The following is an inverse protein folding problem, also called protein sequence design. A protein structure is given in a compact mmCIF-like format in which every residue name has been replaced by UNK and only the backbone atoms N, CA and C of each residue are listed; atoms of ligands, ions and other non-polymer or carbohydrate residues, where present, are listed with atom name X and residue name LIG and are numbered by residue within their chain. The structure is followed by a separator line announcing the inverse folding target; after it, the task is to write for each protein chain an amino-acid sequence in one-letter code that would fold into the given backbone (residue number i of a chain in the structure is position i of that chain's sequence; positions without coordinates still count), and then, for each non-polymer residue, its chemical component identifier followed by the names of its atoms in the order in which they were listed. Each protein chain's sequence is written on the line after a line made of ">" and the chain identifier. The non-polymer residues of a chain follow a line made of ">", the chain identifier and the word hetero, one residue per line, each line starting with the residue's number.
data_IF_411490931740
#
_entry.id   IF_411490931740
#
_cell.length_a   1.000
_cell.length_b   1.000
_cell.length_c   1.000
_cell.angle_alpha   90.00
_cell.angle_beta   90.00
_cell.angle_gamma   90.00
#
_symmetry.space_group_name_H-M   'P 1'
#
loop_
_entity.id
_entity.type
_entity.pdbx_description
1 polymer ?
#
# COMPACT_ATOMS: atom_id res chain seq x y z
N UNK A 1 10.36 -17.04 21.27
CA UNK A 1 11.08 -16.05 20.38
C UNK A 1 10.68 -15.94 18.73
N UNK A 2 10.24 -15.36 17.48
CA UNK A 2 9.99 -15.15 16.45
C UNK A 2 11.27 -15.74 15.80
N UNK A 3 11.33 -17.23 15.21
CA UNK A 3 11.67 -17.84 14.31
C UNK A 3 12.48 -16.73 12.99
N UNK A 4 12.62 -15.91 12.24
CA UNK A 4 12.95 -15.32 10.79
C UNK A 4 13.34 -16.24 10.21
N UNK A 5 13.36 -16.67 9.02
CA UNK A 5 14.16 -16.90 8.05
C UNK A 5 15.13 -16.39 7.36
N UNK A 6 16.49 -17.09 7.15
CA UNK A 6 17.51 -16.33 7.22
C UNK A 6 17.97 -16.25 5.41
N UNK A 7 17.11 -16.96 4.78
CA UNK A 7 16.68 -16.58 3.43
C UNK A 7 15.57 -16.59 2.19
N UNK A 8 15.82 -15.96 1.48
CA UNK A 8 14.51 -15.58 0.01
C UNK A 8 15.20 -14.41 -0.80
N UNK A 9 14.49 -14.04 -1.82
CA UNK A 9 14.79 -13.17 -2.66
C UNK A 9 13.94 -11.77 -1.79
N UNK A 10 12.77 -12.38 -1.02
CA UNK A 10 12.59 -10.87 -0.50
C UNK A 10 12.53 -10.65 1.09
N UNK A 11 13.45 -9.64 1.23
CA UNK A 11 13.20 -9.83 3.04
C UNK A 11 11.82 -9.47 3.64
N UNK A 12 10.69 -8.48 2.18
CA UNK A 12 9.90 -7.73 3.43
C UNK A 12 8.76 -7.81 2.25
N UNK A 13 7.81 -8.58 1.96
CA UNK A 13 6.43 -8.28 0.96
C UNK A 13 5.33 -7.92 1.72
N UNK A 14 4.55 -6.84 1.31
CA UNK A 14 3.84 -5.41 1.40
C UNK A 14 2.82 -5.84 0.63
N UNK A 15 1.32 -5.81 1.28
CA UNK A 15 0.11 -5.69 0.92
C UNK A 15 -0.97 -4.88 1.36
N UNK A 16 -1.11 -3.77 0.24
CA UNK A 16 -1.77 -2.62 0.93
C UNK A 16 -2.17 -1.91 -0.70
N UNK A 17 -2.34 -0.66 -0.40
CA UNK A 17 -3.07 0.61 -0.82
C UNK A 17 -1.92 1.57 -1.20
N UNK A 18 -2.26 1.60 -2.89
CA UNK A 18 -0.98 2.92 -2.81
C UNK A 18 -2.06 4.27 -2.93
N UNK A 19 -1.22 4.97 -2.97
CA UNK A 19 -2.14 6.31 -2.71
C UNK A 19 -0.87 7.76 -3.13
N UNK A 20 -1.25 8.42 -4.22
CA UNK A 20 -1.11 9.73 -4.45
C UNK A 20 -1.63 10.75 -3.39
N UNK A 21 -0.44 11.80 -2.72
CA UNK A 21 -0.37 12.81 -2.09
C UNK A 21 -0.27 13.88 -2.31
N UNK A 22 -1.22 14.59 -2.28
CA UNK A 22 -1.25 16.15 -2.55
C UNK A 22 -0.67 17.28 -1.64
N UNK A 23 0.30 18.05 -1.49
CA UNK A 23 0.57 18.77 -0.56
C UNK A 23 1.08 20.15 -1.02
N UNK A 24 -0.26 20.78 -0.75
CA UNK A 24 0.66 22.45 -1.16
C UNK A 24 1.82 23.25 0.43
N UNK A 25 2.32 22.20 1.14
CA UNK A 25 3.60 22.58 2.00
C UNK A 25 2.83 23.64 2.76
N UNK A 26 3.23 24.77 3.38
CA UNK A 26 2.74 25.46 4.78
C UNK A 26 1.65 26.42 3.95
N UNK A 27 0.91 26.58 2.59
CA UNK A 27 0.53 27.27 2.06
C UNK A 27 -1.39 26.66 2.42
N UNK A 28 -2.19 27.26 3.28
CA UNK A 28 -3.79 26.54 3.31
C UNK A 28 -4.54 26.14 1.79
N UNK A 29 -5.07 24.95 2.00
CA UNK A 29 -5.40 24.67 -0.09
C UNK A 29 -6.63 25.44 -0.26
N UNK A 30 -7.18 26.41 0.51
CA UNK A 30 -7.90 27.17 -0.15
C UNK A 30 -7.42 28.83 -0.79
N UNK A 31 -6.19 28.40 -0.30
CA UNK A 31 -5.24 29.20 -1.70
C UNK A 31 -4.06 29.02 -1.92
N UNK A 32 -4.07 27.74 -2.11
CA UNK A 32 -3.19 26.63 -3.21
C UNK A 32 -3.41 26.72 -4.24
N UNK A 33 -2.29 26.92 -5.00
CA UNK A 33 -2.18 27.56 -6.85
C UNK A 33 -1.29 26.04 -6.74
N UNK A 34 -0.30 25.77 -6.59
CA UNK A 34 0.23 24.71 -6.68
C UNK A 34 0.38 23.53 -5.50
N UNK A 35 0.48 22.16 -5.72
CA UNK A 35 0.21 20.81 -4.84
C UNK A 35 2.05 19.70 -5.60
N UNK A 36 2.50 19.68 -5.01
CA UNK A 36 3.74 19.23 -5.00
C UNK A 36 2.82 17.65 -4.87
N UNK A 37 3.22 16.32 -5.85
CA UNK A 37 3.03 15.17 -5.82
C UNK A 37 3.75 14.30 -5.38
N UNK A 38 3.37 13.50 -4.27
CA UNK A 38 4.55 12.25 -3.27
C UNK A 38 3.78 11.38 -3.65
N UNK A 39 4.34 10.21 -3.40
CA UNK A 39 3.37 8.70 -3.69
C UNK A 39 3.63 7.72 -2.21
N UNK A 40 2.70 7.35 -2.06
CA UNK A 40 2.27 6.88 -0.58
C UNK A 40 1.67 5.51 -0.27
N UNK A 41 1.87 5.07 0.72
CA UNK A 41 0.75 3.81 1.20
C UNK A 41 1.46 3.65 2.16
N UNK A 42 0.78 3.40 3.40
CA UNK A 42 0.54 2.92 4.81
C UNK A 42 2.25 1.54 4.67
N UNK A 43 1.80 0.72 3.67
CA UNK A 43 2.56 -0.42 3.54
C UNK A 43 3.27 -0.32 2.53
N UNK A 44 3.46 0.51 1.37
CA UNK A 44 4.43 0.89 0.70
C UNK A 44 5.46 1.62 1.31
N UNK A 45 4.86 2.13 2.27
CA UNK A 45 5.87 3.23 3.49
C UNK A 45 7.33 2.28 3.99
N UNK A 46 6.03 1.23 4.22
CA UNK A 46 7.44 0.57 5.19
C UNK A 46 8.19 -0.31 4.03
N UNK A 47 7.64 -0.82 3.31
CA UNK A 47 9.03 -1.38 2.01
C UNK A 47 9.59 -0.73 1.71
N UNK A 48 9.49 1.05 1.07
CA UNK A 48 9.97 1.82 0.33
C UNK A 48 11.23 2.30 1.57
N UNK A 49 10.70 2.75 2.79
CA UNK A 49 11.99 2.71 4.31
C UNK A 49 13.06 1.51 4.21
N UNK A 50 12.76 0.35 4.01
CA UNK A 50 13.19 -0.58 4.29
C UNK A 50 14.31 -1.27 3.02
N UNK A 51 14.38 -0.61 2.19
CA UNK A 51 14.80 -0.58 0.76
C UNK A 51 15.36 0.13 0.63
N UNK A 52 15.10 1.98 0.57
CA UNK A 52 15.88 2.91 0.42
C UNK A 52 16.89 3.23 1.70
N UNK A 53 16.50 3.40 2.74
CA UNK A 53 17.13 3.25 4.18
C UNK A 53 18.16 2.32 4.46
N UNK A 54 17.66 0.52 4.65
CA UNK A 54 18.27 -0.20 4.66
C UNK A 54 19.24 -1.26 4.08
N UNK A 55 18.52 -0.94 2.50
CA UNK A 55 19.21 -1.91 1.37
C UNK A 55 18.66 -3.08 1.43
N UNK A 56 16.93 -3.30 1.98
CA UNK A 56 16.29 -4.86 1.87
C UNK A 56 15.88 -4.74 0.95
N UNK A 57 15.95 -5.87 0.34
CA UNK A 57 15.03 -6.58 -0.69
C UNK A 57 13.56 -6.50 -0.74
N UNK A 58 12.68 -5.37 -0.90
CA UNK A 58 11.39 -5.59 -0.56
C UNK A 58 10.71 -5.23 -2.05
N UNK A 59 8.95 -6.08 -1.98
CA UNK A 59 8.31 -6.17 -2.56
C UNK A 59 6.41 -5.47 -2.13
N UNK A 60 6.38 -5.49 -2.80
CA UNK A 60 4.53 -4.30 -2.84
C UNK A 60 3.47 -4.90 -3.67
N UNK A 61 2.73 -5.73 -3.23
CA UNK A 61 1.23 -6.03 -4.01
C UNK A 61 0.47 -4.79 -3.50
N UNK A 62 -0.13 -4.64 -4.87
CA UNK A 62 -1.28 -3.77 -4.64
C UNK A 62 -1.92 -3.65 -5.71
N UNK A 63 -3.36 -3.02 -6.26
CA UNK A 63 -4.06 -2.60 -6.93
C UNK A 63 -3.30 -1.36 -8.10
N UNK A 64 -3.25 -1.31 -9.50
CA UNK A 64 -2.43 -0.25 -10.33
C UNK A 64 -3.95 0.23 -11.48
N UNK A 65 -3.88 1.23 -11.48
CA UNK A 65 -5.01 1.90 -12.79
C UNK A 65 -4.18 2.25 -14.08
N UNK A 66 -4.36 1.65 -15.07
CA UNK A 66 -3.62 2.45 -16.21
C UNK A 66 -3.97 3.55 -16.84
N UNK A 67 -3.47 4.72 -16.02
CA UNK A 67 -3.44 6.05 -15.83
C UNK A 67 -2.34 6.31 -15.34
N UNK A 68 -1.96 8.03 -16.37
CA UNK A 68 -0.63 9.11 -15.68
C UNK A 68 -0.50 8.79 -14.59
N UNK A 69 -1.55 8.75 -13.73
CA UNK A 69 -1.20 8.83 -12.32
C UNK A 69 -0.72 7.68 -11.96
N UNK A 70 -1.44 6.28 -12.33
CA UNK A 70 -0.85 4.99 -12.05
C UNK A 70 0.84 4.66 -12.79
N UNK A 71 1.34 5.62 -13.93
CA UNK A 71 2.24 5.66 -14.35
C UNK A 71 3.10 6.30 -13.49
N UNK A 72 2.81 7.01 -13.19
CA UNK A 72 3.61 8.18 -11.52
C UNK A 72 4.10 7.20 -10.88
N UNK A 73 2.73 6.67 -10.13
CA UNK A 73 3.14 5.69 -9.36
C UNK A 73 3.97 4.63 -9.14
N UNK A 74 4.21 3.59 -10.18
CA UNK A 74 4.63 2.91 -10.50
C UNK A 74 6.18 3.50 -10.62
N UNK A 75 6.73 4.68 -11.64
CA UNK A 75 7.99 5.48 -11.33
C UNK A 75 8.49 5.82 -10.26
N UNK A 76 7.66 6.32 -9.31
CA UNK A 76 8.10 6.12 -7.88
C UNK A 76 8.32 4.65 -7.20
N UNK A 77 7.83 3.55 -7.52
CA UNK A 77 7.45 2.27 -6.63
C UNK A 77 9.03 1.93 -7.01
N UNK A 78 9.67 1.76 -8.68
CA UNK A 78 10.73 1.49 -9.03
C UNK A 78 12.11 2.60 -8.57
N UNK A 79 11.85 3.90 -8.27
CA UNK A 79 12.47 4.40 -7.65
C UNK A 79 13.20 4.07 -6.52
N UNK A 80 12.19 3.98 -5.24
CA UNK A 80 12.45 3.46 -4.58
C UNK A 80 13.30 1.75 -4.18
N UNK A 81 13.47 1.42 -5.08
CA UNK A 81 13.80 -0.46 -5.53
C UNK A 81 12.72 -0.93 -5.10
N UNK A 82 11.20 -0.88 -4.64
CA UNK A 82 10.61 -2.06 -4.29
C UNK A 82 10.43 -2.71 -5.99
N UNK A 83 10.17 -4.18 -5.84
CA UNK A 83 9.72 -5.15 -6.37
C UNK A 83 8.26 -4.97 -6.40
N UNK A 84 7.28 -4.52 -7.53
CA UNK A 84 6.01 -4.57 -7.71
C UNK A 84 5.39 -5.99 -8.08
N UNK A 85 3.95 -6.10 -7.90
CA UNK A 85 3.06 -7.21 -7.89
C UNK A 85 1.86 -6.73 -8.23
N UNK A 86 1.43 -6.01 -9.63
CA UNK A 86 0.56 -5.30 -9.69
C UNK A 86 -0.73 -6.15 -9.95
N UNK A 87 -2.03 -6.29 -9.31
CA UNK A 87 -3.36 -6.34 -10.28
C UNK A 87 -3.74 -4.89 -10.97
N UNK A 88 -3.85 -4.88 -12.30
CA UNK A 88 -4.21 -3.50 -13.01
C UNK A 88 -5.56 -3.54 -13.61
N UNK A 89 -5.86 -2.21 -13.41
CA UNK A 89 -7.39 -2.31 -13.71
C UNK A 89 -7.35 -1.08 -15.01
N UNK A 90 -8.12 -0.95 -15.65
CA UNK A 90 -8.40 -0.78 -17.28
C UNK A 90 -9.04 1.04 -16.47
N UNK A 91 -8.28 1.99 -17.38
CA UNK A 91 -9.30 3.27 -17.32
C UNK A 91 -9.41 3.72 -18.60
N UNK A 92 -10.75 4.52 -19.21
CA UNK A 92 -10.47 5.15 -20.54
C UNK A 92 -10.61 6.24 -20.60
N UNK A 93 -10.00 6.90 -19.74
CA UNK A 93 -9.45 8.67 -19.69
C UNK A 93 -10.73 9.15 -18.72
N UNK A 94 -11.78 8.55 -18.56
CA UNK A 94 -12.95 9.35 -18.17
C UNK A 94 -13.84 8.77 -17.00
N UNK A 95 -14.07 7.28 -17.13
CA UNK A 95 -14.15 6.57 -16.30
C UNK A 95 -13.60 5.18 -16.10
N UNK A 96 -13.55 4.24 -14.71
CA UNK A 96 -12.78 3.57 -14.65
C UNK A 96 -12.45 3.40 -12.51
N UNK A 97 -11.38 2.85 -12.01
CA UNK A 97 -11.16 2.63 -10.67
C UNK A 97 -10.24 4.27 -11.03
N UNK A 98 -10.01 4.47 -9.87
CA UNK A 98 -9.11 5.53 -9.76
C UNK A 98 -8.15 5.07 -8.60
N UNK A 99 -6.30 5.85 -8.58
CA UNK A 99 -5.58 5.81 -7.48
C UNK A 99 -6.13 6.68 -6.52
N UNK A 100 -6.07 6.18 -4.96
CA UNK A 100 -6.52 7.10 -4.22
C UNK A 100 -6.17 8.15 -3.60
N UNK A 101 -6.40 9.48 -3.56
CA UNK A 101 -6.08 11.09 -3.46
C UNK A 101 -5.80 10.98 -1.80
N UNK A 102 -4.73 11.20 -1.26
CA UNK A 102 -4.41 12.03 0.00
C UNK A 102 -4.41 13.63 0.02
N UNK A 103 -4.93 13.90 0.07
CA UNK A 103 -4.58 15.85 0.36
C UNK A 103 -4.11 16.14 1.65
N UNK A 104 -2.88 17.00 2.18
CA UNK A 104 -2.34 17.08 3.61
C UNK A 104 -1.29 18.37 3.52
N UNK A 105 -1.53 18.84 4.38
CA UNK A 105 -0.78 20.16 4.01
C UNK A 105 0.32 20.06 5.15
N UNK A 106 1.42 21.16 5.52
CA UNK A 106 1.99 20.58 6.71
C UNK A 106 1.91 21.85 7.85
N UNK A 107 0.64 22.69 7.80
CA UNK A 107 0.28 23.86 8.90
C UNK A 107 1.38 24.92 8.68
N UNK A 108 1.29 26.08 9.72
CA UNK A 108 1.91 27.08 9.44
C UNK A 108 1.73 27.76 11.07
N UNK A 109 2.33 27.94 12.06
CA UNK A 109 2.63 28.71 13.14
C UNK A 109 1.26 27.91 13.99
N UNK A 110 0.42 28.63 14.38
CA UNK A 110 -0.75 28.09 15.17
C UNK A 110 -1.67 27.69 14.53
N UNK A 111 -1.81 27.04 12.82
CA UNK A 111 -2.91 26.98 11.95
C UNK A 111 -2.30 25.23 12.08
N UNK A 112 -2.74 24.59 12.86
CA UNK A 112 -2.65 22.43 12.46
C UNK A 112 -2.89 22.41 11.02
N UNK A 113 -2.07 21.40 10.80
CA UNK A 113 -2.10 20.44 9.33
C UNK A 113 -3.52 20.33 9.06
N UNK A 114 -3.74 19.87 7.88
CA UNK A 114 -4.93 19.78 7.56
C UNK A 114 -4.73 18.56 6.70
N UNK A 115 -5.64 17.51 6.95
CA UNK A 115 -5.53 15.96 6.36
C UNK A 115 -6.80 15.76 5.98
N UNK A 116 -7.22 15.24 4.55
CA UNK A 116 -8.35 14.39 3.97
C UNK A 116 -8.19 13.96 2.82
N UNK A 117 -8.93 12.83 2.53
CA UNK A 117 -8.76 11.41 1.58
C UNK A 117 -9.81 11.65 0.71
N UNK A 118 -9.42 11.57 -0.46
CA UNK A 118 -10.63 11.06 -1.54
C UNK A 118 -10.09 9.44 -2.27
N UNK A 119 -11.16 8.59 -1.19
CA UNK A 119 -10.97 7.09 -1.64
C UNK A 119 -12.18 6.19 -2.79
N UNK A 120 -12.78 7.71 -3.14
CA UNK A 120 -14.30 6.74 -3.68
C UNK A 120 -13.56 6.40 -5.52
N UNK A 121 -14.14 5.29 -5.51
CA UNK A 121 -13.57 4.28 -6.53
C UNK A 121 -12.53 4.05 -6.63
N UNK A 122 -11.56 3.52 -5.35
CA UNK A 122 -10.31 3.33 -5.68
C UNK A 122 -10.04 1.69 -6.41
N UNK A 123 -9.22 1.99 -6.57
CA UNK A 123 -8.92 0.18 -7.67
C UNK A 123 -8.46 -0.78 -6.53
N UNK A 124 -7.78 -0.13 -5.36
CA UNK A 124 -7.28 -1.45 -3.98
C UNK A 124 -8.33 -1.67 -3.55
N UNK A 125 -9.50 -1.33 -3.45
CA UNK A 125 -10.82 -1.56 -2.69
C UNK A 125 -11.45 -2.99 -3.71
N UNK A 126 -11.30 -2.78 -4.79
CA UNK A 126 -11.61 -3.88 -5.77
C UNK A 126 -10.68 -4.88 -5.90
N UNK A 127 -9.86 -5.06 -5.00
CA UNK A 127 -8.99 -6.33 -4.84
C UNK A 127 -9.83 -7.91 -4.58
N UNK A 128 -10.08 -8.67 -4.78
CA UNK A 128 -10.56 -9.99 -4.63
C UNK A 128 -9.66 -11.19 -4.15
N UNK A 129 -10.15 -11.84 -3.98
CA UNK A 129 -9.00 -13.13 -3.51
C UNK A 129 -9.06 -13.85 -5.26
N UNK A 130 -7.71 -14.62 -5.19
CA UNK A 130 -7.17 -14.81 -6.70
C UNK A 130 -6.40 -13.72 -7.59
N UNK A 131 -7.35 -12.71 -7.18
CA UNK A 131 -5.87 -11.65 -7.44
C UNK A 131 -4.58 -11.56 -8.06
N UNK A 132 -4.00 -12.51 -7.44
CA UNK A 132 -2.43 -12.73 -7.06
C UNK A 132 -1.93 -13.92 -6.99
N UNK A 133 -1.40 -14.22 -7.66
CA UNK A 133 -0.72 -16.09 -7.95
C UNK A 133 0.14 -15.46 -6.71
N UNK A 134 -0.74 -15.64 -5.54
CA UNK A 134 0.72 -15.96 -4.32
C UNK A 134 1.56 -16.99 -4.57
N UNK A 135 1.80 -18.28 -4.74
CA UNK A 135 2.08 -19.34 -4.72
C UNK A 135 3.50 -18.88 -5.70
N UNK A 136 3.17 -18.41 -6.77
CA UNK A 136 4.66 -17.50 -7.48
C UNK A 136 5.05 -16.23 -6.78
N UNK A 137 4.49 -15.59 -6.31
CA UNK A 137 5.03 -14.48 -5.31
C UNK A 137 5.87 -14.86 -4.11
N UNK A 138 5.72 -15.98 -3.46
CA UNK A 138 6.01 -16.85 -2.32
C UNK A 138 7.57 -18.06 -2.74
N UNK A 139 7.17 -18.27 -3.86
CA UNK A 139 8.48 -19.08 -4.88
C UNK A 139 9.86 -18.71 -4.26
N UNK A 140 9.93 -17.64 -4.58
CA UNK A 140 11.41 -17.43 -4.35
C UNK A 140 11.83 -16.85 -2.65
N UNK A 141 11.15 -17.30 -1.87
CA UNK A 141 10.93 -16.88 -0.49
C UNK A 141 10.92 -15.63 0.30
N UNK A 142 10.16 -15.16 0.52
CA UNK A 142 9.72 -14.32 1.43
C UNK A 142 9.92 -14.44 3.25
N UNK A 143 10.91 -13.04 3.59
CA UNK A 143 11.25 -13.25 4.86
C UNK A 143 9.95 -12.81 5.68
N UNK A 144 9.58 -11.72 5.71
CA UNK A 144 8.11 -10.91 6.36
C UNK A 144 7.31 -10.16 5.67
N UNK A 145 5.96 -10.71 5.58
CA UNK A 145 4.65 -10.59 4.82
C UNK A 145 4.07 -9.48 5.74
N UNK A 146 3.91 -8.34 5.46
CA UNK A 146 2.97 -6.90 5.88
C UNK A 146 1.68 -6.92 5.19
N UNK A 147 0.96 -6.53 6.18
CA UNK A 147 -0.42 -5.70 5.37
C UNK A 147 -1.39 -4.73 6.85
N UNK A 148 -1.71 -3.87 6.53
CA UNK A 148 -2.21 -3.18 7.50
C UNK A 148 -3.94 -2.64 7.35
N UNK A 149 -4.29 -2.30 8.51
CA UNK A 149 -5.74 -2.53 8.77
C UNK A 149 -6.67 -1.68 8.08
N UNK A 150 -5.97 -0.09 7.54
CA UNK A 150 -6.58 0.48 6.62
C UNK A 150 -6.53 0.11 5.36
N UNK A 151 -6.03 -1.12 4.96
CA UNK A 151 -6.22 -1.50 3.63
C UNK A 151 -7.16 -3.16 4.33
N UNK A 152 -7.36 -3.10 5.07
CA UNK A 152 -8.27 -4.72 5.39
C UNK A 152 -10.14 -3.70 5.62
N UNK A 153 -9.56 -2.40 6.00
CA UNK A 153 -11.59 -1.65 5.90
C UNK A 153 -11.63 -1.28 4.79
N UNK A 154 -11.18 -1.39 3.44
CA UNK A 154 -11.56 -0.71 2.01
C UNK A 154 -12.44 -1.13 1.63
N UNK A 155 -12.88 -2.77 1.68
CA UNK A 155 -14.19 -3.65 1.39
C UNK A 155 -14.37 -4.44 2.13
N UNK A 156 -15.46 -5.24 1.34
CA UNK A 156 -15.73 -6.69 2.18
C UNK A 156 -14.61 -7.67 1.56
N UNK A 157 -13.92 -7.38 0.77
CA UNK A 157 -13.07 -8.73 0.11
C UNK A 157 -12.00 -8.53 0.52
N UNK A 158 -10.76 -6.54 0.85
CA UNK A 158 -9.70 -6.83 1.38
C UNK A 158 -9.47 -7.70 2.12
N UNK A 159 -9.93 -7.64 3.51
CA UNK A 159 -9.33 -8.76 4.41
C UNK A 159 -9.70 -10.45 4.21
N UNK A 160 -10.16 -10.69 3.09
CA UNK A 160 -9.61 -11.91 2.40
C UNK A 160 -8.71 -12.16 1.65
N UNK A 161 -8.58 -11.23 0.85
CA UNK A 161 -7.08 -11.08 0.07
C UNK A 161 -6.02 -11.15 1.08
N UNK A 162 -5.93 -10.41 2.09
CA UNK A 162 -5.04 -10.23 3.66
C UNK A 162 -5.10 -11.87 3.78
N UNK A 163 -6.39 -12.47 3.96
CA UNK A 163 -6.33 -14.10 4.89
C UNK A 163 -5.44 -14.77 3.64
N UNK A 164 -5.66 -14.71 2.69
CA UNK A 164 -5.31 -15.49 1.55
C UNK A 164 -3.74 -15.41 1.33
N UNK A 165 -3.06 -14.34 1.26
CA UNK A 165 -1.88 -14.03 1.03
C UNK A 165 -1.54 -14.74 2.47
N UNK A 166 -1.45 -14.15 3.74
CA UNK A 166 -1.08 -14.89 5.53
C UNK A 166 -1.27 -16.67 5.11
N UNK A 167 -2.26 -17.38 4.52
CA UNK A 167 -1.85 -18.49 4.29
C UNK A 167 -1.32 -19.19 3.40
N UNK A 168 -0.93 -18.49 2.09
CA UNK A 168 0.01 -18.68 1.04
C UNK A 168 1.52 -18.59 1.95
N UNK A 169 1.66 -17.05 2.04
CA UNK A 169 2.57 -17.38 3.43
C UNK A 169 3.01 -18.20 4.31
N UNK A 170 2.05 -18.79 5.00
CA UNK A 170 2.08 -19.96 6.40
C UNK A 170 2.77 -20.99 5.51
N UNK A 171 1.60 -21.77 4.30
CA UNK A 171 1.91 -22.74 3.68
C UNK A 171 3.22 -23.20 2.91
N UNK A 172 3.95 -21.92 2.51
CA UNK A 172 5.51 -21.29 1.99
C UNK A 172 6.84 -21.98 3.10
N UNK A 173 6.04 -21.76 4.85
CA UNK A 173 7.17 -22.03 5.27
C UNK A 173 7.28 -20.65 6.37
N UNK A 174 6.94 -19.58 6.13
CA UNK A 174 7.15 -18.42 6.61
C UNK A 174 6.41 -17.98 7.63
N UNK A 175 6.87 -17.94 8.88
CA UNK A 175 6.71 -17.50 10.35
C UNK A 175 6.00 -16.22 11.10
N UNK A 176 6.84 -15.35 10.01
CA UNK A 176 6.66 -13.82 9.95
C UNK A 176 5.87 -13.14 9.50
N UNK A 177 4.52 -13.02 9.89
CA UNK A 177 3.27 -12.61 9.65
C UNK A 177 2.94 -11.48 10.57
N UNK A 178 2.73 -10.47 10.08
CA UNK A 178 2.46 -9.31 11.07
C UNK A 178 1.29 -8.25 10.42
N UNK A 179 0.14 -8.39 10.86
CA UNK A 179 -0.97 -7.34 10.60
C UNK A 179 -0.34 -6.18 12.08
N UNK A 180 -0.36 -5.20 11.65
CA UNK A 180 -0.98 -3.96 12.87
C UNK A 180 -2.12 -4.39 13.16
N UNK A 181 -2.49 -4.84 14.32
CA UNK A 181 -3.85 -5.12 15.17
C UNK A 181 -4.79 -6.07 14.75
N UNK A 182 -5.46 -6.71 16.13
CA UNK A 182 -5.88 -7.87 15.59
C UNK A 182 -6.94 -7.68 14.48
N UNK A 183 -7.59 -8.00 13.43
CA UNK A 183 -8.65 -7.94 12.86
C UNK A 183 -9.83 -8.75 13.75
N UNK A 184 -10.06 -9.40 14.45
CA UNK A 184 -11.47 -9.90 15.34
C UNK A 184 -11.48 -8.40 15.97
N UNK A 185 -10.64 -7.59 16.37
CA UNK A 185 -10.68 -6.33 17.25
C UNK A 185 -11.42 -5.01 17.07
N UNK A 186 -11.39 -5.00 15.02
CA UNK A 186 -11.70 -3.93 14.69
C UNK A 186 -13.53 -4.22 14.88
N UNK A 187 -13.59 -3.28 15.49
CA UNK A 187 -15.15 -2.92 15.61
C UNK A 187 -15.26 -2.07 15.93
N UNK A 188 -14.53 -0.97 14.71
CA UNK A 188 -15.03 0.25 14.18
C UNK A 188 -14.99 1.37 14.77
N UNK A 189 -14.31 1.78 16.02
CA UNK A 189 -14.65 2.30 17.55
C UNK A 189 -13.19 2.91 17.48
N UNK A 190 -11.93 2.52 17.33
CA UNK A 190 -10.89 2.92 17.06
C UNK A 190 -9.90 3.58 16.10
N UNK A 191 -11.02 4.13 15.19
CA UNK A 191 -10.29 5.22 13.63
C UNK A 191 -10.48 6.64 14.45
#
# INVERSE_FOLDING_TARGET
>A
MLEISSGGELDFLALGAMVHRLDPGRIPFRKATDLKVHVSGGEFNCAANLADCFGLSTGIATAMVESPLGDLIQERVRAMGVRPFYKTYAHDGVRGPNMATVYSDQGAGVRAPVVFYNRANEAAALLEPGDFDWSAIMAGGVRWFHSGGIFAALSSNTPEVIVEAMQAAKAAGYEGVDLPGDPTRMDGAEW
#
